data_IF_558396295360
#
_entry.id   IF_558396295360
#
_cell.length_a   1.000
_cell.length_b   1.000
_cell.length_c   1.000
_cell.angle_alpha   90.00
_cell.angle_beta   90.00
_cell.angle_gamma   90.00
#
_symmetry.space_group_name_H-M   'P 1'
#
loop_
_entity.id
_entity.type
_entity.pdbx_description
1 polymer ?
#
# COMPACT_ATOMS: atom_id res chain seq x y z
N UNK A 1 8.37 30.33 -24.42
CA UNK A 1 8.93 30.51 -24.89
C UNK A 1 8.58 29.03 -25.74
N UNK A 2 7.42 29.25 -26.61
CA UNK A 2 7.03 28.09 -27.89
C UNK A 2 6.49 26.90 -27.24
N UNK A 3 5.12 27.04 -26.95
CA UNK A 3 3.68 25.64 -27.58
C UNK A 3 3.02 26.37 -28.44
N UNK A 4 3.09 25.89 -29.27
CA UNK A 4 1.97 25.71 -30.33
C UNK A 4 1.92 24.95 -31.07
N UNK A 5 1.79 23.92 -31.67
CA UNK A 5 1.47 23.15 -32.79
C UNK A 5 0.47 22.30 -32.90
N UNK A 6 -0.59 23.18 -33.77
CA UNK A 6 -2.20 22.36 -33.94
C UNK A 6 -1.96 21.16 -34.53
N UNK A 7 -3.04 20.39 -34.29
CA UNK A 7 -2.98 18.80 -33.91
C UNK A 7 -3.06 18.08 -35.57
N UNK A 8 -3.07 16.71 -35.92
CA UNK A 8 -2.79 15.74 -36.48
C UNK A 8 -4.18 15.17 -36.24
N UNK A 9 -5.41 15.31 -37.44
CA UNK A 9 -6.65 15.19 -36.96
C UNK A 9 -6.72 13.52 -37.22
N UNK A 10 -6.43 12.45 -36.15
CA UNK A 10 -6.61 11.41 -36.18
C UNK A 10 -7.88 10.54 -35.29
N UNK A 11 -8.40 9.35 -35.44
CA UNK A 11 -9.70 9.28 -34.57
C UNK A 11 -9.88 9.77 -33.25
N UNK A 12 -10.96 10.13 -32.81
CA UNK A 12 -10.90 11.65 -32.08
C UNK A 12 -10.49 11.52 -30.59
N UNK A 13 -9.58 10.96 -30.33
CA UNK A 13 -8.94 9.99 -28.51
C UNK A 13 -7.83 10.22 -28.62
N UNK A 14 -6.69 10.55 -29.47
CA UNK A 14 -5.74 9.92 -29.46
C UNK A 14 -4.48 11.42 -29.29
N UNK A 15 -4.25 12.09 -27.90
CA UNK A 15 -3.58 13.11 -27.67
C UNK A 15 -1.99 12.86 -28.14
N UNK A 16 -0.98 13.41 -28.94
CA UNK A 16 -0.08 13.68 -28.96
C UNK A 16 1.07 14.41 -27.77
N UNK A 17 1.56 13.18 -27.32
CA UNK A 17 2.56 13.84 -25.80
C UNK A 17 3.94 13.70 -26.41
N UNK A 18 4.78 14.83 -25.39
CA UNK A 18 5.85 14.49 -25.55
C UNK A 18 6.55 13.72 -24.91
N UNK A 19 7.30 12.78 -25.39
CA UNK A 19 8.07 11.24 -24.35
C UNK A 19 8.77 12.16 -23.71
N UNK A 20 9.49 12.98 -23.53
CA UNK A 20 10.26 13.25 -22.20
C UNK A 20 9.73 13.99 -21.18
N UNK A 21 8.30 14.80 -21.32
CA UNK A 21 7.68 15.81 -20.33
C UNK A 21 6.46 14.29 -19.92
N UNK A 22 6.18 13.22 -20.41
CA UNK A 22 5.17 12.08 -20.10
C UNK A 22 6.38 11.20 -18.82
N UNK A 23 7.79 10.95 -19.57
CA UNK A 23 8.36 10.15 -18.50
C UNK A 23 8.44 10.57 -17.14
N UNK A 24 8.52 11.97 -17.34
CA UNK A 24 9.07 12.85 -16.47
C UNK A 24 7.97 13.14 -14.97
N UNK A 25 7.13 13.29 -15.69
CA UNK A 25 5.79 13.53 -14.68
C UNK A 25 5.46 12.01 -14.25
N UNK A 26 5.52 10.88 -15.03
CA UNK A 26 5.06 9.80 -14.88
C UNK A 26 6.43 8.93 -13.68
N UNK A 27 7.10 9.19 -13.75
CA UNK A 27 8.17 8.39 -12.75
C UNK A 27 8.69 9.50 -11.80
N UNK A 28 8.14 10.53 -11.33
CA UNK A 28 8.04 11.15 -10.68
C UNK A 28 6.95 11.24 -9.62
N UNK A 29 5.54 10.91 -10.18
CA UNK A 29 4.81 10.53 -9.83
C UNK A 29 4.54 9.26 -8.85
N UNK A 30 5.65 8.49 -9.75
CA UNK A 30 5.69 6.79 -9.27
C UNK A 30 6.70 6.75 -7.75
N UNK A 31 7.40 7.35 -8.48
CA UNK A 31 8.95 7.95 -7.22
C UNK A 31 8.41 8.15 -5.92
N UNK A 32 7.74 9.47 -5.70
CA UNK A 32 6.97 10.01 -4.80
C UNK A 32 5.67 8.95 -4.16
N UNK A 33 5.15 8.67 -4.94
CA UNK A 33 3.74 7.77 -4.16
C UNK A 33 4.17 5.97 -3.91
N UNK A 34 5.27 5.58 -4.13
CA UNK A 34 6.56 4.96 -3.16
C UNK A 34 6.74 4.91 -2.31
N UNK A 35 7.78 6.26 -2.29
CA UNK A 35 8.39 6.77 -0.97
C UNK A 35 7.43 7.27 0.16
N UNK A 36 6.16 8.05 -0.14
CA UNK A 36 5.00 8.10 0.22
C UNK A 36 4.10 7.35 1.27
N UNK A 37 4.04 6.28 0.39
CA UNK A 37 2.69 5.68 0.50
C UNK A 37 2.73 4.04 0.44
N UNK A 38 4.46 3.78 0.79
CA UNK A 38 4.66 2.28 0.02
C UNK A 38 6.28 2.02 1.21
N UNK A 39 7.25 2.58 0.86
CA UNK A 39 8.07 2.09 0.83
C UNK A 39 8.88 2.45 2.77
N UNK A 40 8.84 3.59 3.14
CA UNK A 40 9.05 4.62 4.05
C UNK A 40 8.09 4.40 5.04
N UNK A 41 8.42 4.35 6.91
CA UNK A 41 7.20 4.19 7.53
C UNK A 41 7.26 6.01 8.10
N UNK A 42 5.79 5.93 8.88
CA UNK A 42 5.69 7.70 9.27
C UNK A 42 6.60 7.31 10.31
N UNK A 43 6.85 8.80 10.72
CA UNK A 43 8.02 9.29 11.92
C UNK A 43 7.11 8.90 13.31
N UNK A 44 5.74 9.54 13.44
CA UNK A 44 4.94 9.30 14.22
C UNK A 44 4.48 8.42 14.82
N UNK A 45 4.36 7.08 14.46
CA UNK A 45 3.95 5.29 14.83
C UNK A 45 5.26 4.69 14.29
N UNK A 46 6.05 4.83 13.64
CA UNK A 46 7.04 3.92 12.92
C UNK A 46 6.33 2.99 11.41
N UNK A 47 5.02 3.22 11.33
CA UNK A 47 4.59 2.45 10.82
C UNK A 47 4.60 2.32 9.12
N UNK A 48 4.53 1.65 8.27
CA UNK A 48 4.36 0.95 6.81
C UNK A 48 2.81 1.54 6.46
N UNK A 49 2.33 1.78 5.69
CA UNK A 49 0.57 1.97 5.20
C UNK A 49 0.24 0.73 5.45
N UNK A 50 1.19 -0.54 5.23
CA UNK A 50 0.38 -2.18 4.83
C UNK A 50 0.08 -2.33 6.69
N UNK A 51 0.86 -2.11 7.14
CA UNK A 51 1.01 -2.49 9.35
C UNK A 51 0.10 -1.63 9.36
N UNK A 52 -0.28 -0.39 9.35
CA UNK A 52 -1.62 0.36 9.36
C UNK A 52 -2.86 0.00 9.18
N UNK A 53 -2.81 -0.03 7.93
CA UNK A 53 -4.40 -0.94 7.67
C UNK A 53 -4.53 -2.10 8.27
N UNK A 54 -3.05 -3.40 8.81
CA UNK A 54 -3.62 -4.48 9.15
C UNK A 54 -3.83 -4.53 10.56
N UNK A 55 -3.23 -3.53 11.43
CA UNK A 55 -3.87 -3.50 12.73
C UNK A 55 -5.21 -2.65 12.96
N UNK A 56 -5.29 -1.43 12.00
CA UNK A 56 -6.98 -0.88 12.23
C UNK A 56 -7.74 -1.69 11.94
N UNK A 57 -7.61 -2.98 10.46
CA UNK A 57 -8.94 -3.76 10.01
C UNK A 57 -8.70 -4.67 11.38
N UNK A 58 -7.44 -5.52 12.05
CA UNK A 58 -8.06 -6.27 13.19
C UNK A 58 -8.69 -5.89 14.46
N UNK A 59 -8.63 -4.38 14.91
CA UNK A 59 -9.42 -3.64 15.77
C UNK A 59 -10.92 -3.42 15.09
N UNK A 60 -11.38 -2.87 13.90
CA UNK A 60 -13.04 -2.89 13.58
C UNK A 60 -13.08 -4.79 13.47
N UNK A 61 -11.86 -5.78 13.40
CA UNK A 61 -12.81 -7.34 13.56
C UNK A 61 -13.05 -7.25 15.05
N UNK A 62 -12.09 -6.63 15.94
CA UNK A 62 -12.54 -6.83 17.76
C UNK A 62 -11.82 -8.15 17.77
N UNK A 63 -10.49 -7.94 17.67
CA UNK A 63 -9.52 -9.28 17.49
C UNK A 63 -8.44 -8.76 19.16
N UNK A 64 -9.56 -8.96 20.20
CA UNK A 64 -8.95 -8.52 21.65
C UNK A 64 -7.87 -9.63 22.01
N UNK A 65 -7.01 -9.27 22.93
CA UNK A 65 -5.94 -10.43 23.51
C UNK A 65 -6.75 -11.45 23.97
N UNK A 66 -7.60 -11.25 24.73
CA UNK A 66 -8.12 -12.05 25.56
C UNK A 66 -9.19 -13.20 24.89
N UNK A 67 -9.53 -12.69 23.51
CA UNK A 67 -10.31 -13.42 22.22
C UNK A 67 -9.52 -14.65 21.76
N UNK A 68 -10.04 -15.54 21.53
CA UNK A 68 -9.66 -16.68 20.10
C UNK A 68 -8.93 -16.28 19.22
N UNK A 69 -8.37 -17.14 18.79
CA UNK A 69 -7.24 -17.09 17.55
C UNK A 69 -8.39 -17.03 16.47
N UNK A 70 -8.16 -16.19 15.50
CA UNK A 70 -8.97 -16.37 13.91
C UNK A 70 -7.89 -16.61 12.89
N UNK A 71 -8.35 -17.21 11.83
CA UNK A 71 -7.85 -17.43 11.09
C UNK A 71 -7.23 -16.58 10.01
N UNK A 72 -6.04 -16.28 9.89
CA UNK A 72 -5.32 -15.05 9.39
C UNK A 72 -6.06 -14.86 7.64
N UNK A 73 -6.72 -15.53 7.60
CA UNK A 73 -6.88 -15.62 5.79
C UNK A 73 -8.57 -14.60 5.93
N UNK A 74 -8.75 -14.66 6.93
CA UNK A 74 -9.74 -13.29 7.52
C UNK A 74 -9.50 -12.14 7.32
N UNK A 75 -8.52 -11.88 8.06
CA UNK A 75 -7.97 -11.10 8.40
C UNK A 75 -7.24 -10.32 7.48
N UNK A 76 -6.56 -11.17 6.49
CA UNK A 76 -6.08 -11.00 4.84
C UNK A 76 -7.56 -10.46 3.95
N UNK A 77 -7.82 -10.65 4.26
CA UNK A 77 -9.22 -10.95 3.37
C UNK A 77 -9.61 -9.37 3.47
N UNK A 78 -10.28 -9.00 4.84
CA UNK A 78 -10.85 -7.86 5.14
C UNK A 78 -10.09 -6.83 4.76
N UNK A 79 -8.52 -6.87 4.73
CA UNK A 79 -7.79 -5.81 4.58
C UNK A 79 -7.53 -5.38 3.33
N UNK A 80 -7.60 -6.27 2.55
CA UNK A 80 -7.93 -6.37 1.28
C UNK A 80 -8.81 -5.71 0.40
N UNK A 81 -10.18 -6.28 0.77
CA UNK A 81 -11.60 -5.81 0.35
C UNK A 81 -11.70 -4.49 0.73
N UNK A 82 -11.12 -4.10 2.54
CA UNK A 82 -11.40 -2.98 2.40
C UNK A 82 -10.45 -1.11 2.30
N UNK A 83 -9.39 -1.98 2.56
CA UNK A 83 -8.33 -0.82 3.10
C UNK A 83 -6.72 -0.78 1.63
N UNK A 84 -6.72 -1.74 1.41
CA UNK A 84 -5.23 -2.55 0.57
C UNK A 84 -5.58 -3.22 -0.76
N UNK A 85 -5.46 -2.36 -1.87
CA UNK A 85 -6.00 -3.08 -3.18
C UNK A 85 -4.77 -3.01 -3.76
N UNK A 86 -3.98 -3.94 -3.01
CA UNK A 86 -2.87 -5.22 -3.75
C UNK A 86 -3.25 -5.97 -3.47
N UNK A 87 -2.15 -7.03 -3.31
CA UNK A 87 -1.95 -8.85 -3.41
C UNK A 87 -1.79 -8.93 -2.13
N UNK A 88 -2.51 -10.39 -1.99
CA UNK A 88 -2.98 -10.28 -0.51
C UNK A 88 -1.55 -11.18 0.37
N UNK A 89 -0.57 -11.72 -0.90
CA UNK A 89 1.06 -11.48 -0.41
C UNK A 89 1.72 -10.69 0.73
N UNK A 90 1.10 -9.70 0.41
CA UNK A 90 2.29 -8.43 1.30
C UNK A 90 1.24 -7.90 1.92
N UNK A 91 0.12 -8.34 2.33
CA UNK A 91 -0.83 -8.07 3.65
C UNK A 91 -0.11 -9.19 4.40
N UNK A 92 -0.28 -10.66 4.07
CA UNK A 92 0.00 -11.67 4.96
C UNK A 92 1.29 -11.95 5.24
N UNK A 93 2.30 -11.43 4.62
CA UNK A 93 4.10 -11.02 4.58
C UNK A 93 4.13 -10.24 5.82
N UNK A 94 3.38 -8.93 5.83
CA UNK A 94 3.42 -7.96 7.05
C UNK A 94 2.68 -8.72 8.40
N UNK A 95 1.82 -9.36 8.22
CA UNK A 95 1.21 -10.03 9.46
C UNK A 95 2.28 -11.00 10.09
N UNK A 96 2.75 -11.98 9.46
CA UNK A 96 3.99 -12.91 10.08
C UNK A 96 4.73 -12.12 10.36
N UNK A 97 5.24 -11.55 9.69
CA UNK A 97 6.51 -10.30 9.97
C UNK A 97 6.54 -9.91 11.45
N UNK A 98 5.17 -9.37 11.63
CA UNK A 98 4.59 -8.45 13.18
C UNK A 98 4.39 -9.67 14.01
N UNK A 99 4.48 -10.74 13.65
CA UNK A 99 3.85 -12.00 14.71
C UNK A 99 5.41 -12.57 15.55
N UNK A 100 6.37 -12.53 14.58
CA UNK A 100 8.06 -13.24 14.52
C UNK A 100 8.89 -12.45 15.89
N UNK A 101 9.15 -12.98 17.05
CA UNK A 101 9.73 -12.12 18.02
C UNK A 101 11.10 -12.17 17.70
N UNK A 102 11.98 -13.11 17.12
CA UNK A 102 12.98 -13.12 16.27
C UNK A 102 12.98 -11.60 15.26
N UNK A 103 12.42 -11.14 14.60
CA UNK A 103 12.17 -10.34 13.72
C UNK A 103 11.81 -8.61 14.08
N UNK A 104 11.20 -9.05 14.85
CA UNK A 104 10.58 -7.90 15.59
C UNK A 104 10.94 -7.63 17.14
N UNK A 105 11.55 -6.44 17.75
CA UNK A 105 11.90 -6.61 19.37
C UNK A 105 10.52 -6.44 20.31
N UNK A 106 9.12 -5.70 19.70
CA UNK A 106 8.24 -6.12 20.46
C UNK A 106 6.94 -6.50 19.64
N UNK A 107 6.75 -7.92 19.45
CA UNK A 107 5.41 -8.15 18.54
C UNK A 107 4.39 -7.66 18.93
N UNK A 108 3.86 -7.00 17.64
CA UNK A 108 2.49 -6.46 17.59
C UNK A 108 1.22 -7.50 17.16
N UNK A 109 1.51 -8.60 16.74
CA UNK A 109 0.67 -9.56 16.50
C UNK A 109 1.09 -10.75 17.28
N UNK A 110 0.14 -11.83 18.07
CA UNK A 110 0.00 -13.00 18.34
C UNK A 110 -0.40 -13.69 17.86
N UNK A 111 0.28 -14.77 16.84
CA UNK A 111 -0.10 -15.84 16.13
C UNK A 111 0.31 -16.93 17.27
N UNK A 112 -0.75 -17.97 16.50
CA UNK A 112 -1.03 -19.90 16.78
C UNK A 112 -0.18 -20.24 15.12
#
# INVERSE_FOLDING_TARGET
>A
MSKHAPPPQGPKDIEAINLRDALEERYLAYALSTIMHRALPDVRDGLKPVHRRLLYAMRLLKLDPASGYKKCARVVGDVIGKYHPHGDQAVYDALVRLAQDFAVRFPLIEGQ
#
